data_IF_839194989975
#
_entry.id   IF_839194989975
#
_cell.length_a   1.000
_cell.length_b   1.000
_cell.length_c   1.000
_cell.angle_alpha   90.00
_cell.angle_beta   90.00
_cell.angle_gamma   90.00
#
_symmetry.space_group_name_H-M   'P 1'
#
loop_
_entity.id
_entity.type
_entity.pdbx_description
1 polymer ?
#
# COMPACT_ATOMS: atom_id res chain seq x y z
N UNK A 1 27.73 -18.72 72.57
CA UNK A 1 28.34 -18.25 71.24
C UNK A 1 26.89 -17.94 70.43
N UNK A 2 27.44 -16.66 70.28
CA UNK A 2 26.45 -15.69 69.51
C UNK A 2 26.36 -14.31 69.75
N UNK A 3 27.61 -13.38 69.92
CA UNK A 3 27.17 -11.91 70.45
C UNK A 3 26.50 -11.67 68.77
N UNK A 4 25.29 -10.49 68.82
CA UNK A 4 25.69 -9.41 67.69
C UNK A 4 25.27 -7.79 68.76
N UNK A 5 25.82 -6.98 68.22
CA UNK A 5 25.84 -5.61 68.94
C UNK A 5 24.47 -4.89 68.60
N UNK A 6 24.09 -4.52 69.84
CA UNK A 6 23.39 -3.33 69.46
C UNK A 6 24.27 -2.00 69.55
N UNK A 7 23.95 -1.50 67.69
CA UNK A 7 24.57 -0.35 67.40
C UNK A 7 23.44 0.83 67.46
N UNK A 8 23.08 1.15 68.77
CA UNK A 8 21.91 2.49 68.41
C UNK A 8 22.91 3.60 68.04
N UNK A 9 23.12 3.71 66.85
CA UNK A 9 23.47 5.19 66.20
C UNK A 9 22.73 6.32 66.86
N UNK A 10 23.01 7.43 67.87
CA UNK A 10 22.22 8.14 68.33
C UNK A 10 22.32 9.36 67.14
N UNK A 11 21.58 8.98 65.84
CA UNK A 11 21.12 10.38 65.12
C UNK A 11 20.42 11.37 65.90
N UNK A 12 21.40 12.13 66.23
CA UNK A 12 21.16 13.79 66.88
C UNK A 12 20.11 14.37 65.87
N UNK A 13 18.18 13.95 66.70
CA UNK A 13 17.28 14.76 65.56
C UNK A 13 18.03 16.25 65.95
N UNK A 14 18.47 17.08 65.53
CA UNK A 14 18.53 18.49 65.15
C UNK A 14 17.16 19.02 64.73
N UNK A 15 16.53 20.03 65.56
CA UNK A 15 15.12 20.24 65.76
C UNK A 15 15.48 21.33 64.11
N UNK A 16 15.05 21.14 63.14
CA UNK A 16 14.75 22.40 62.17
C UNK A 16 14.69 23.76 62.48
N UNK A 17 15.22 24.86 62.26
CA UNK A 17 14.78 26.23 62.42
C UNK A 17 13.65 26.70 62.38
N UNK A 18 12.45 26.40 63.03
CA UNK A 18 11.33 26.79 62.56
C UNK A 18 11.22 28.16 62.33
N UNK A 19 11.84 28.96 61.61
CA UNK A 19 11.52 30.53 61.43
C UNK A 19 10.88 30.68 60.10
N UNK A 20 10.33 31.95 60.13
CA UNK A 20 9.29 32.37 59.21
C UNK A 20 10.03 32.64 57.72
N UNK A 21 11.28 32.80 58.09
CA UNK A 21 12.24 33.24 57.12
C UNK A 21 12.16 31.40 55.82
N UNK A 22 12.70 30.15 56.73
CA UNK A 22 12.85 29.59 56.32
C UNK A 22 11.37 29.01 55.69
N UNK A 23 10.36 28.94 56.26
CA UNK A 23 9.01 28.53 55.88
C UNK A 23 8.90 29.64 54.36
N UNK A 24 9.55 30.90 54.28
CA UNK A 24 9.07 31.89 53.27
C UNK A 24 9.55 31.15 52.17
N UNK A 25 10.92 30.62 52.62
CA UNK A 25 11.67 30.01 50.96
C UNK A 25 10.60 28.90 50.99
N UNK A 26 10.85 27.77 51.60
CA UNK A 26 10.06 26.62 51.35
C UNK A 26 9.04 26.62 50.69
N UNK A 27 7.90 28.11 50.46
CA UNK A 27 6.17 28.29 49.80
C UNK A 27 7.18 29.13 48.58
N UNK A 28 8.13 29.53 48.12
CA UNK A 28 8.65 30.31 47.25
C UNK A 28 9.21 28.90 46.41
N UNK A 29 9.98 27.79 46.79
CA UNK A 29 10.37 26.45 46.00
C UNK A 29 9.14 26.00 45.86
N UNK A 30 8.01 25.17 46.93
CA UNK A 30 7.17 24.66 46.43
C UNK A 30 5.79 25.06 45.50
N UNK A 31 6.15 26.96 45.46
CA UNK A 31 5.19 27.34 44.29
C UNK A 31 5.58 27.29 43.04
N UNK A 32 7.05 27.43 42.80
CA UNK A 32 8.40 27.50 41.68
C UNK A 32 8.03 25.42 41.38
N UNK A 33 7.76 24.63 42.08
CA UNK A 33 7.96 23.66 41.60
C UNK A 33 6.59 22.91 41.13
N UNK A 34 5.14 23.94 41.69
CA UNK A 34 3.68 23.48 41.46
C UNK A 34 3.71 24.12 39.86
N UNK A 35 4.40 25.18 39.50
CA UNK A 35 4.11 25.57 38.18
C UNK A 35 5.09 24.84 37.33
N UNK A 36 6.23 24.40 37.61
CA UNK A 36 6.88 23.16 37.16
C UNK A 36 6.10 22.08 36.83
N UNK A 37 5.36 21.55 37.50
CA UNK A 37 4.78 20.31 37.38
C UNK A 37 3.33 20.57 36.62
N UNK A 38 2.96 22.22 36.85
CA UNK A 38 1.51 22.37 35.74
C UNK A 38 1.74 22.58 34.24
N UNK A 39 2.83 23.00 34.06
CA UNK A 39 3.31 23.19 32.54
C UNK A 39 4.08 21.63 32.26
N UNK A 40 4.35 20.66 32.61
CA UNK A 40 5.08 19.87 31.96
C UNK A 40 3.83 18.25 32.24
N UNK A 41 2.69 18.71 32.99
CA UNK A 41 1.59 18.17 33.01
C UNK A 41 0.61 18.51 31.31
N UNK A 42 0.85 19.64 31.09
CA UNK A 42 -0.37 20.61 30.24
C UNK A 42 0.62 19.85 28.67
N UNK A 43 2.26 20.39 28.69
CA UNK A 43 2.75 19.78 27.83
C UNK A 43 2.66 18.23 27.36
N UNK A 44 2.67 17.11 28.46
CA UNK A 44 2.20 15.96 28.51
C UNK A 44 1.14 15.22 27.77
N UNK A 45 0.23 16.21 27.87
CA UNK A 45 -0.72 16.20 27.66
C UNK A 45 -1.16 16.56 25.99
N UNK A 46 -0.48 17.70 25.48
CA UNK A 46 -0.23 17.95 24.22
C UNK A 46 0.66 17.21 23.57
N UNK A 47 1.67 16.22 23.95
CA UNK A 47 2.40 14.99 23.02
C UNK A 47 2.08 13.99 22.64
N UNK A 48 0.69 13.85 24.03
CA UNK A 48 -0.36 12.27 23.90
C UNK A 48 -0.93 12.94 22.69
N UNK A 49 -1.67 14.00 22.66
CA UNK A 49 -2.46 14.42 21.40
C UNK A 49 -1.86 14.36 20.33
N UNK A 50 -0.90 15.08 20.18
CA UNK A 50 0.16 14.95 18.80
C UNK A 50 0.54 13.83 18.43
N UNK A 51 1.04 12.62 19.41
CA UNK A 51 1.58 11.25 19.03
C UNK A 51 0.45 10.51 18.36
N UNK A 52 -1.16 10.77 18.95
CA UNK A 52 -2.37 10.31 18.37
C UNK A 52 -2.71 10.92 17.29
N UNK A 53 -2.75 12.16 16.58
CA UNK A 53 -2.52 12.78 15.48
C UNK A 53 -1.85 11.95 14.49
N UNK A 54 -0.30 12.31 14.97
CA UNK A 54 0.38 11.44 14.23
C UNK A 54 0.12 10.26 13.69
N UNK A 55 -0.05 9.61 14.57
CA UNK A 55 -0.42 7.96 14.45
C UNK A 55 -1.49 7.74 13.39
N UNK A 56 -2.77 8.55 13.52
CA UNK A 56 -3.92 8.79 12.94
C UNK A 56 -3.34 8.83 11.19
N UNK A 57 -2.43 9.70 10.79
CA UNK A 57 -2.35 10.04 10.05
C UNK A 57 -1.34 9.30 9.07
N UNK A 58 -0.22 8.31 10.04
CA UNK A 58 0.79 7.15 9.61
C UNK A 58 -0.58 6.24 9.05
N UNK A 59 -1.21 5.66 9.82
CA UNK A 59 -2.37 5.22 9.14
C UNK A 59 -3.00 5.37 8.26
N UNK A 60 -3.53 6.40 8.19
CA UNK A 60 -4.75 6.87 6.68
C UNK A 60 -3.63 7.15 5.41
N UNK A 61 -2.45 7.03 5.70
CA UNK A 61 -1.24 7.26 4.76
C UNK A 61 -1.32 5.89 4.32
N UNK A 62 -0.81 5.18 5.12
CA UNK A 62 -0.48 3.62 4.82
C UNK A 62 -1.80 2.97 3.89
N UNK A 63 -3.09 3.17 4.86
CA UNK A 63 -4.38 2.70 3.52
C UNK A 63 -4.12 3.49 2.57
N UNK A 64 -4.01 4.66 2.13
CA UNK A 64 -4.50 5.49 0.92
C UNK A 64 -3.13 4.85 -0.35
N UNK A 65 -2.33 4.75 0.30
CA UNK A 65 -1.30 4.02 -0.82
C UNK A 65 -1.58 2.66 -0.98
N UNK A 66 -2.16 1.50 0.04
CA UNK A 66 -2.48 0.27 -0.34
C UNK A 66 -3.48 0.55 -1.64
N UNK A 67 -4.77 0.55 -1.48
CA UNK A 67 -5.83 1.56 -2.33
C UNK A 67 -4.88 2.14 -3.79
N UNK A 68 -3.87 2.75 -3.52
CA UNK A 68 -3.33 3.09 -4.72
C UNK A 68 -2.74 2.05 -5.53
N UNK A 69 -2.35 1.11 -4.77
CA UNK A 69 -1.19 -0.39 -5.52
C UNK A 69 -2.45 -1.03 -6.06
N UNK A 70 -3.68 -1.13 -5.43
CA UNK A 70 -4.59 -2.24 -5.90
C UNK A 70 -5.12 -1.55 -7.15
N UNK A 71 -5.29 -0.53 -7.18
CA UNK A 71 -6.39 0.14 -8.14
C UNK A 71 -5.29 0.45 -9.34
N UNK A 72 -3.74 0.31 -9.29
CA UNK A 72 -2.39 0.48 -10.33
C UNK A 72 -2.35 -0.52 -11.24
N UNK A 73 -3.09 -1.82 -9.83
CA UNK A 73 -2.82 -3.38 -10.87
C UNK A 73 -3.83 -3.81 -11.17
N UNK A 74 -5.31 -3.09 -10.96
CA UNK A 74 -6.85 -3.58 -11.50
C UNK A 74 -6.57 -2.48 -12.95
N UNK A 75 -6.24 -1.19 -13.03
CA UNK A 75 -5.98 -0.71 -14.48
C UNK A 75 -4.71 -1.69 -15.40
N UNK A 76 -3.86 -2.38 -14.90
CA UNK A 76 -3.03 -2.60 -15.63
C UNK A 76 -3.46 -4.05 -16.18
N UNK A 77 -4.33 -4.47 -14.73
CA UNK A 77 -5.34 -6.11 -15.74
C UNK A 77 -5.94 -5.36 -16.73
N UNK A 78 -7.28 -4.70 -16.67
CA UNK A 78 -7.99 -4.04 -17.47
C UNK A 78 -7.37 -3.20 -18.41
N UNK A 79 -6.06 -2.70 -18.49
CA UNK A 79 -5.62 -2.08 -20.26
C UNK A 79 -5.26 -3.66 -20.80
N UNK A 80 -5.12 -4.70 -20.22
CA UNK A 80 -4.06 -5.96 -20.98
C UNK A 80 -5.34 -6.31 -21.46
N UNK A 81 -6.40 -6.91 -20.53
CA UNK A 81 -7.75 -7.26 -21.23
C UNK A 81 -8.30 -6.47 -22.60
N UNK A 82 -8.00 -5.20 -22.09
CA UNK A 82 -8.79 -4.20 -23.13
C UNK A 82 -7.97 -4.65 -24.56
N UNK A 83 -6.69 -4.62 -24.80
CA UNK A 83 -5.76 -4.92 -25.76
C UNK A 83 -5.69 -6.10 -26.61
N UNK A 84 -6.35 -7.10 -25.58
CA UNK A 84 -6.86 -8.44 -26.02
C UNK A 84 -8.01 -8.83 -26.63
N UNK A 85 -9.13 -7.88 -25.86
CA UNK A 85 -10.15 -7.46 -26.66
C UNK A 85 -10.40 -6.64 -28.16
N UNK A 86 -9.45 -5.64 -28.31
CA UNK A 86 -9.46 -4.75 -29.24
C UNK A 86 -8.54 -5.60 -30.60
N UNK A 87 -7.52 -6.49 -30.57
CA UNK A 87 -7.06 -7.53 -31.12
C UNK A 87 -8.03 -8.37 -31.47
N UNK A 88 -8.71 -9.23 -30.81
CA UNK A 88 -9.50 -10.39 -31.33
C UNK A 88 -10.26 -9.50 -31.91
N UNK A 89 -11.06 -8.24 -31.68
CA UNK A 89 -11.98 -7.64 -32.57
C UNK A 89 -11.80 -6.97 -33.88
N UNK A 90 -10.26 -6.68 -33.94
CA UNK A 90 -9.47 -6.59 -35.02
C UNK A 90 -9.45 -7.58 -36.30
N UNK A 91 -8.88 -8.42 -35.58
CA UNK A 91 -8.91 -9.69 -36.49
C UNK A 91 -10.20 -10.47 -37.18
N UNK A 92 -10.87 -10.63 -36.11
CA UNK A 92 -12.68 -10.59 -36.49
C UNK A 92 -13.52 -9.95 -37.41
N UNK A 93 -12.96 -8.89 -36.97
CA UNK A 93 -13.18 -7.04 -38.18
C UNK A 93 -12.20 -7.75 -39.56
N UNK A 94 -11.11 -8.31 -39.74
CA UNK A 94 -10.61 -8.78 -40.76
C UNK A 94 -11.56 -10.03 -41.30
N UNK A 95 -11.46 -11.19 -40.46
CA UNK A 95 -12.09 -12.40 -41.00
C UNK A 95 -13.57 -11.70 -41.89
N UNK A 96 -14.51 -10.62 -41.36
CA UNK A 96 -15.77 -10.58 -41.78
C UNK A 96 -15.36 -10.08 -43.24
N UNK A 97 -14.39 -9.21 -43.30
CA UNK A 97 -13.75 -8.31 -44.56
C UNK A 97 -13.81 -9.48 -45.67
N UNK A 98 -12.72 -10.56 -44.94
CA UNK A 98 -12.81 -11.39 -46.08
C UNK A 98 -13.64 -12.45 -46.81
N UNK A 99 -14.74 -13.16 -45.53
CA UNK A 99 -15.92 -13.38 -46.24
C UNK A 99 -16.87 -12.89 -46.36
N UNK A 100 -16.81 -11.49 -46.73
CA UNK A 100 -17.79 -10.68 -47.86
C UNK A 100 -17.33 -10.28 -48.61
N UNK A 101 -15.83 -11.06 -49.29
CA UNK A 101 -15.22 -9.93 -50.53
C UNK A 101 -15.28 -11.67 -51.81
N UNK A 102 -16.19 -11.26 -52.28
CA UNK A 102 -16.43 -12.23 -53.68
C UNK A 102 -14.83 -13.35 -53.74
N UNK A 103 -13.88 -12.07 -54.28
CA UNK A 103 -12.96 -12.75 -54.93
C UNK A 103 -11.55 -13.68 -54.02
N UNK A 104 -12.19 -13.20 -52.31
CA UNK A 104 -11.49 -14.34 -51.33
C UNK A 104 -12.15 -15.58 -51.35
N UNK A 105 -13.33 -15.78 -51.34
CA UNK A 105 -14.03 -16.93 -51.16
C UNK A 105 -14.23 -17.54 -52.74
N UNK A 106 -13.77 -16.78 -53.88
CA UNK A 106 -13.48 -18.11 -55.02
C UNK A 106 -12.36 -18.49 -55.01
N UNK A 107 -10.82 -17.70 -54.26
CA UNK A 107 -9.88 -18.41 -54.09
C UNK A 107 -9.76 -19.23 -53.26
N UNK A 108 -11.01 -19.37 -52.11
CA UNK A 108 -10.87 -20.38 -51.23
C UNK A 108 -11.76 -21.74 -51.57
N UNK A 109 -12.35 -21.34 -52.74
CA UNK A 109 -13.37 -22.72 -53.60
C UNK A 109 -12.04 -23.28 -54.16
N UNK A 110 -11.54 -21.92 -55.12
CA UNK A 110 -10.17 -23.01 -56.09
C UNK A 110 -9.25 -23.91 -55.07
N UNK A 111 -8.95 -23.09 -53.98
CA UNK A 111 -8.08 -23.87 -53.14
C UNK A 111 -8.31 -25.30 -52.20
N UNK A 112 -9.64 -25.45 -51.36
CA UNK A 112 -10.30 -26.26 -50.76
C UNK A 112 -11.12 -27.07 -51.51
N UNK A 113 -11.63 -26.84 -52.54
CA UNK A 113 -12.69 -27.46 -53.25
C UNK A 113 -12.57 -28.07 -54.99
N UNK A 114 -11.32 -27.55 -55.08
CA UNK A 114 -11.19 -27.46 -56.48
C UNK A 114 -12.01 -27.29 -57.31
N UNK A 115 -12.50 -25.67 -56.94
CA UNK A 115 -13.79 -25.42 -58.17
C UNK A 115 -13.08 -24.12 -59.08
N UNK A 116 -13.42 -24.19 -60.23
CA UNK A 116 -13.13 -23.51 -61.08
C UNK A 116 -14.11 -22.95 -62.22
N UNK A 117 -14.10 -21.45 -62.27
CA UNK A 117 -15.18 -20.65 -63.06
C UNK A 117 -14.90 -21.27 -64.74
N UNK A 118 -16.00 -20.44 -65.37
CA UNK A 118 -15.84 -21.10 -67.28
C UNK A 118 -15.34 -20.25 -67.74
N UNK A 119 -13.85 -21.28 -68.22
CA UNK A 119 -12.63 -20.99 -68.98
C UNK A 119 -11.32 -21.09 -68.22
N UNK A 120 -11.67 -21.39 -66.69
CA UNK A 120 -10.57 -21.97 -65.99
C UNK A 120 -10.33 -23.14 -66.18
N UNK A 121 -8.70 -23.87 -65.98
CA UNK A 121 -8.15 -24.77 -66.30
C UNK A 121 -7.60 -25.33 -64.88
N UNK A 122 -8.14 -26.31 -64.16
CA UNK A 122 -7.17 -27.02 -62.69
C UNK A 122 -5.89 -28.24 -63.00
N UNK A 123 -4.99 -27.60 -62.79
CA UNK A 123 -3.94 -28.45 -62.85
C UNK A 123 -3.46 -29.10 -61.33
N UNK A 124 -3.67 -30.26 -61.22
CA UNK A 124 -3.54 -31.06 -59.76
C UNK A 124 -2.09 -31.59 -60.51
N UNK A 125 -1.39 -31.14 -59.41
CA UNK A 125 0.28 -30.90 -58.98
C UNK A 125 0.12 -32.51 -58.58
N UNK A 126 0.64 -34.02 -58.96
CA UNK A 126 1.15 -34.86 -58.10
C UNK A 126 1.62 -34.69 -56.61
N UNK A 127 0.80 -34.81 -55.73
CA UNK A 127 1.15 -34.64 -54.07
C UNK A 127 2.32 -35.04 -54.45
N UNK A 128 3.68 -34.98 -53.95
CA UNK A 128 4.88 -35.00 -53.41
C UNK A 128 4.38 -36.06 -52.39
N UNK A 129 4.77 -37.74 -52.44
CA UNK A 129 4.81 -38.98 -51.66
C UNK A 129 5.98 -38.36 -50.97
N UNK A 130 6.43 -37.98 -49.98
CA UNK A 130 7.21 -38.11 -48.92
C UNK A 130 7.12 -39.36 -48.70
N UNK A 131 8.34 -40.02 -48.79
CA UNK A 131 8.40 -41.85 -48.64
C UNK A 131 9.50 -41.38 -47.33
#
# INVERSE_FOLDING_TARGET
MGEKQRNVSTEKRLASINTDYVRSIERQENRKHAKKVRLYRRLATFTVMSILIVGFLITSLINSNKTLEEKKQQKEQVSEELAKVQEEQEILKLQISKLNDDEYIGKLLRKDYFLSEEGEIIFTLPENEEK
#
